data_IF_511392374562
#
_entry.id   IF_511392374562
#
_cell.length_a   1.000
_cell.length_b   1.000
_cell.length_c   1.000
_cell.angle_alpha   90.00
_cell.angle_beta   90.00
_cell.angle_gamma   90.00
#
_symmetry.space_group_name_H-M   'P 1'
#
loop_
_entity.id
_entity.type
_entity.pdbx_description
1 polymer ?
#
# COMPACT_ATOMS: atom_id res chain seq x y z
N UNK A 1 8.71 -7.07 18.27
CA UNK A 1 7.93 -7.28 16.44
C UNK A 1 7.23 -6.33 16.21
N UNK A 2 7.72 -4.65 16.00
CA UNK A 2 7.25 -3.38 15.77
C UNK A 2 7.94 -2.30 15.03
N UNK A 3 9.11 -3.00 14.96
CA UNK A 3 10.51 -2.48 14.02
C UNK A 3 10.12 -2.95 12.16
N UNK A 4 10.17 -3.75 12.23
CA UNK A 4 9.66 -4.17 10.58
C UNK A 4 7.98 -3.81 10.33
N UNK A 5 7.27 -3.78 11.25
CA UNK A 5 5.90 -3.02 10.81
C UNK A 5 6.24 -1.29 9.93
N UNK A 6 7.07 -0.90 11.07
CA UNK A 6 7.63 0.89 10.55
C UNK A 6 8.31 0.87 9.06
N UNK A 7 9.38 -0.41 8.99
CA UNK A 7 10.06 -0.56 7.82
C UNK A 7 9.27 -0.46 6.62
N UNK A 8 8.34 -1.26 6.82
CA UNK A 8 7.27 -2.24 5.21
C UNK A 8 6.62 -1.03 4.93
N UNK A 9 5.85 -0.30 5.94
CA UNK A 9 5.05 1.16 5.66
C UNK A 9 6.03 2.09 5.07
N UNK A 10 7.21 2.37 5.28
CA UNK A 10 8.20 3.35 5.01
C UNK A 10 8.41 3.14 3.48
N UNK A 11 8.80 1.79 2.82
CA UNK A 11 8.70 1.27 1.75
C UNK A 11 7.56 1.35 0.39
N UNK A 12 6.52 0.98 1.30
CA UNK A 12 4.82 1.15 0.61
C UNK A 12 5.04 2.56 0.23
N UNK A 13 4.60 3.31 1.00
CA UNK A 13 4.82 5.23 1.06
C UNK A 13 5.95 5.44 0.06
N UNK A 14 7.20 5.18 -0.37
CA UNK A 14 7.94 5.67 -1.16
C UNK A 14 7.62 5.34 -2.37
N UNK A 15 6.98 3.65 -2.48
CA UNK A 15 6.30 3.05 -4.12
C UNK A 15 5.03 3.95 -4.61
N UNK A 16 4.19 4.70 -3.57
CA UNK A 16 3.04 5.10 -3.83
C UNK A 16 3.58 6.79 -4.37
N UNK A 17 4.51 7.34 -3.44
CA UNK A 17 5.03 8.40 -3.83
C UNK A 17 5.61 8.94 -5.14
N UNK A 18 6.33 7.61 -5.40
CA UNK A 18 7.22 8.12 -6.69
C UNK A 18 5.70 7.26 -8.28
N UNK A 19 4.83 6.58 -8.06
CA UNK A 19 4.39 6.41 -8.96
C UNK A 19 3.20 7.03 -8.86
N UNK A 20 2.80 8.06 -7.86
CA UNK A 20 1.61 8.93 -7.54
C UNK A 20 1.71 10.21 -7.87
N UNK A 21 3.08 10.73 -7.78
CA UNK A 21 3.76 11.91 -7.25
C UNK A 21 3.21 12.73 -6.56
N UNK A 22 2.89 12.18 -4.75
CA UNK A 22 1.74 12.32 -4.09
C UNK A 22 3.28 12.32 -2.59
N UNK A 23 2.94 13.19 -1.60
CA UNK A 23 3.08 13.46 -0.19
C UNK A 23 3.44 12.44 0.39
N UNK A 24 4.22 12.11 1.58
CA UNK A 24 4.77 10.81 2.61
C UNK A 24 3.12 10.73 3.29
N UNK A 25 2.78 11.70 3.43
CA UNK A 25 1.46 12.06 4.10
C UNK A 25 0.36 11.43 3.35
N UNK A 26 -0.59 11.96 2.40
CA UNK A 26 -0.60 11.66 1.49
C UNK A 26 -0.78 9.85 1.23
N UNK A 27 0.73 9.30 0.72
CA UNK A 27 0.55 7.54 0.70
C UNK A 27 0.51 6.93 1.90
N UNK A 28 0.21 7.46 3.44
CA UNK A 28 0.09 6.70 4.46
C UNK A 28 -1.40 6.94 4.17
N UNK A 29 -2.20 8.01 4.18
CA UNK A 29 -3.68 7.92 3.89
C UNK A 29 -3.99 6.89 2.84
N UNK A 30 -3.69 7.10 1.60
CA UNK A 30 -3.61 5.88 0.80
C UNK A 30 -3.65 4.61 1.18
N UNK A 31 -2.42 4.19 2.11
CA UNK A 31 -2.91 2.73 2.69
C UNK A 31 -3.86 2.73 3.80
N UNK A 32 -3.96 3.43 4.25
CA UNK A 32 -4.61 3.62 5.36
C UNK A 32 -6.31 3.38 4.78
N UNK A 33 -6.96 3.89 3.83
CA UNK A 33 -8.08 3.71 2.80
C UNK A 33 -7.95 1.97 2.30
N UNK A 34 -6.96 1.69 2.12
CA UNK A 34 -7.15 0.27 1.04
C UNK A 34 -6.86 -0.46 2.67
N UNK A 35 -6.58 -0.46 3.95
CA UNK A 35 -6.53 -1.22 5.07
C UNK A 35 -7.98 -1.48 5.09
N UNK A 36 -8.96 -0.10 5.42
CA UNK A 36 -10.39 -0.04 6.00
C UNK A 36 -11.38 -1.03 4.89
N UNK A 37 -11.37 -0.45 3.29
CA UNK A 37 -11.36 -1.55 2.02
C UNK A 37 -11.45 -3.34 2.21
N UNK A 38 -10.42 -3.35 2.79
CA UNK A 38 -9.71 -4.49 2.29
C UNK A 38 -10.21 -5.22 4.03
N UNK A 39 -10.46 -5.21 5.13
CA UNK A 39 -10.22 -4.90 6.23
C UNK A 39 -9.12 -5.96 6.89
N UNK A 40 -8.07 -5.70 5.88
CA UNK A 40 -6.19 -6.19 5.98
C UNK A 40 -5.87 -5.30 7.42
N UNK A 41 -5.02 -5.96 8.03
CA UNK A 41 -4.25 -4.60 8.51
C UNK A 41 -3.20 -3.98 7.73
N UNK A 42 -2.65 -2.41 8.18
CA UNK A 42 -1.98 -1.56 7.56
C UNK A 42 -0.39 -1.93 7.10
N UNK A 43 -0.33 -2.99 8.03
CA UNK A 43 0.91 -3.59 7.43
C UNK A 43 0.86 -4.73 6.46
N UNK A 44 -0.21 -5.20 6.42
CA UNK A 44 -0.24 -6.65 5.53
C UNK A 44 -1.06 -6.07 3.94
N UNK A 45 -1.37 -4.09 4.04
CA UNK A 45 -1.88 -3.71 3.08
C UNK A 45 -0.26 -3.06 2.53
N UNK A 46 0.27 -2.81 3.34
CA UNK A 46 1.84 -2.81 3.11
C UNK A 46 2.82 -3.61 2.57
N UNK A 47 3.05 -4.59 3.20
CA UNK A 47 4.03 -6.15 2.51
C UNK A 47 2.78 -6.60 1.01
N UNK A 48 1.38 -6.38 1.23
CA UNK A 48 1.20 -6.20 -0.24
C UNK A 48 1.63 -5.90 -1.55
N UNK A 49 1.40 -4.42 -1.32
CA UNK A 49 1.69 -3.28 -2.04
C UNK A 49 3.51 -3.62 -2.64
N UNK A 50 4.21 -3.87 -1.16
CA UNK A 50 5.64 -3.76 -2.07
C UNK A 50 6.11 -5.45 -2.33
N UNK A 51 5.17 -6.15 -2.47
CA UNK A 51 5.80 -7.67 -2.96
C UNK A 51 4.95 -7.55 -4.59
N UNK A 52 3.99 -6.79 -4.40
CA UNK A 52 2.57 -6.80 -5.97
C UNK A 52 3.15 -5.85 -6.86
N UNK A 53 3.26 -4.83 -5.70
CA UNK A 53 3.54 -2.92 -6.79
C UNK A 53 2.16 -2.80 -6.40
N UNK A 54 1.17 -3.52 -5.92
CA UNK A 54 -0.56 -3.37 -6.12
C UNK A 54 -1.49 -2.97 -5.12
N UNK A 55 -2.16 -2.29 -4.63
CA UNK A 55 -3.35 -2.29 -3.73
C UNK A 55 -3.73 -3.32 -3.80
N UNK A 56 -4.16 -3.41 -2.42
CA UNK A 56 -4.92 -4.88 -2.54
C UNK A 56 -6.12 -4.44 -2.85
N UNK A 57 -7.12 -5.22 -3.32
CA UNK A 57 -8.77 -4.89 -3.85
C UNK A 57 -9.18 -3.73 -5.03
N UNK A 58 -7.72 -3.21 -5.25
CA UNK A 58 -7.59 -2.36 -6.57
C UNK A 58 -7.86 -3.28 -7.97
N UNK A 59 -9.16 -3.47 -8.26
CA UNK A 59 -9.57 -4.41 -9.27
C UNK A 59 -8.98 -3.94 -10.15
N UNK A 60 -7.60 -4.69 -11.43
CA UNK A 60 -7.07 -4.10 -12.09
C UNK A 60 -7.58 -4.51 -13.27
N UNK A 61 -7.94 -3.75 -14.00
CA UNK A 61 -8.56 -4.52 -15.16
C UNK A 61 -8.33 -4.98 -16.78
N UNK A 62 -6.90 -5.87 -15.99
CA UNK A 62 -6.12 -6.78 -16.75
C UNK A 62 -6.07 -8.00 -16.62
N UNK A 63 -7.52 -8.57 -16.43
CA UNK A 63 -8.10 -10.12 -16.62
C UNK A 63 -9.16 -10.32 -17.69
N UNK A 64 -9.41 -9.74 -18.39
CA UNK A 64 -10.59 -10.00 -19.21
C UNK A 64 -8.92 -10.56 -20.44
N UNK A 65 -8.71 -11.55 -20.17
CA UNK A 65 -8.17 -12.53 -21.34
C UNK A 65 -8.39 -13.90 -21.43
#
# INVERSE_FOLDING_TARGET
EAVDSRDVIGQAKGILMERHKITGEEAFIVLSMASQRTHMKLRGVAEHLVSSGELPGRKSPRSAG
#
